data_IF_392489296088
#
_entry.id   IF_392489296088
#
_cell.length_a   1.000
_cell.length_b   1.000
_cell.length_c   1.000
_cell.angle_alpha   90.00
_cell.angle_beta   90.00
_cell.angle_gamma   90.00
#
_symmetry.space_group_name_H-M   'P 1'
#
loop_
_entity.id
_entity.type
_entity.pdbx_description
1 polymer ?
#
# COMPACT_ATOMS: atom_id res chain seq x y z
N UNK A 1 -9.27 6.73 -23.42
CA UNK A 1 -8.99 7.80 -22.12
C UNK A 1 -8.61 6.28 -20.74
N UNK A 2 -8.34 7.03 -20.21
CA UNK A 2 -7.72 6.23 -18.56
C UNK A 2 -8.96 5.27 -18.75
N UNK A 3 -8.85 3.76 -18.00
CA UNK A 3 -9.61 3.02 -17.77
C UNK A 3 -8.98 2.73 -16.33
N UNK A 4 -8.43 3.12 -15.85
CA UNK A 4 -7.49 2.60 -14.52
C UNK A 4 -6.84 1.08 -14.56
N UNK A 5 -6.49 1.12 -13.35
CA UNK A 5 -5.60 -0.06 -13.25
C UNK A 5 -6.44 -1.13 -12.13
N UNK A 6 -5.69 -2.64 -11.98
CA UNK A 6 -6.26 -3.17 -10.98
C UNK A 6 -5.36 -3.32 -10.34
N UNK A 7 -5.39 -4.14 -8.89
CA UNK A 7 -4.75 -4.19 -7.75
C UNK A 7 -4.22 -5.30 -8.32
N UNK A 8 -4.60 -6.46 -8.74
CA UNK A 8 -3.80 -7.75 -9.67
C UNK A 8 -3.00 -7.87 -10.29
N UNK A 9 -3.46 -6.90 -11.55
CA UNK A 9 -2.45 -6.25 -12.19
C UNK A 9 -1.34 -5.98 -11.90
N UNK A 10 -1.42 -4.90 -11.25
CA UNK A 10 -0.61 -3.76 -10.42
C UNK A 10 0.81 -5.36 -10.03
N UNK A 11 0.12 -6.26 -9.08
CA UNK A 11 0.92 -7.01 -8.35
C UNK A 11 1.52 -7.91 -9.37
N UNK A 12 1.08 -8.46 -10.04
CA UNK A 12 1.48 -9.56 -11.40
C UNK A 12 2.38 -8.39 -12.24
N UNK A 13 2.86 -7.43 -12.50
CA UNK A 13 3.49 -6.56 -12.96
C UNK A 13 5.07 -6.39 -12.22
N UNK A 14 4.81 -6.25 -11.02
CA UNK A 14 5.58 -6.13 -9.31
C UNK A 14 6.38 -7.12 -9.56
N UNK A 15 5.53 -8.75 -9.38
CA UNK A 15 6.53 -10.04 -9.38
C UNK A 15 6.94 -10.41 -10.37
N UNK A 16 6.71 -9.86 -11.80
CA UNK A 16 6.63 -10.97 -12.73
C UNK A 16 8.13 -10.10 -14.09
N UNK A 17 7.75 -8.47 -13.98
CA UNK A 17 8.40 -7.56 -15.02
C UNK A 17 9.17 -6.73 -13.32
N UNK A 18 8.88 -6.31 -12.23
CA UNK A 18 9.24 -5.58 -11.27
C UNK A 18 9.09 -3.59 -11.65
N UNK A 19 9.35 -3.03 -10.82
CA UNK A 19 8.99 -1.85 -10.79
C UNK A 19 10.56 -1.25 -11.19
N UNK A 20 10.65 -0.32 -11.83
CA UNK A 20 11.39 0.94 -12.57
C UNK A 20 11.41 1.63 -11.39
N UNK A 21 12.85 2.34 -11.24
CA UNK A 21 13.02 3.99 -10.37
C UNK A 21 12.57 4.68 -10.95
N UNK A 22 12.34 6.08 -9.93
CA UNK A 22 11.56 6.86 -10.45
C UNK A 22 12.87 7.75 -11.76
N UNK A 23 14.10 7.51 -11.35
CA UNK A 23 15.23 7.93 -12.43
C UNK A 23 15.41 7.47 -13.63
N UNK A 24 14.20 6.08 -13.62
CA UNK A 24 14.10 5.97 -15.17
C UNK A 24 13.04 6.22 -15.78
N UNK A 25 12.11 6.11 -15.27
CA UNK A 25 10.67 6.65 -15.75
C UNK A 25 9.67 7.66 -14.83
N UNK A 26 10.06 8.57 -15.36
CA UNK A 26 9.49 9.91 -13.93
C UNK A 26 8.19 9.77 -14.38
N UNK A 27 7.25 10.09 -13.11
CA UNK A 27 6.43 10.36 -12.57
C UNK A 27 5.34 11.77 -13.40
N UNK A 28 5.69 12.08 -14.32
CA UNK A 28 4.78 13.32 -15.07
C UNK A 28 3.69 13.70 -14.11
N UNK A 29 2.45 13.25 -13.56
CA UNK A 29 1.45 13.44 -12.91
C UNK A 29 0.14 13.11 -13.76
N UNK A 30 0.67 12.59 -15.32
CA UNK A 30 -0.60 11.74 -15.88
C UNK A 30 0.10 11.10 -16.49
N UNK A 31 -1.57 10.20 -16.95
CA UNK A 31 -1.63 9.07 -17.74
C UNK A 31 -0.66 8.73 -18.81
N UNK A 32 0.25 8.29 -18.74
CA UNK A 32 1.30 7.57 -20.44
C UNK A 32 0.63 6.89 -20.81
N UNK A 33 0.75 7.36 -22.16
CA UNK A 33 0.28 6.35 -23.38
C UNK A 33 1.06 6.09 -24.09
N UNK A 34 2.21 6.50 -24.04
CA UNK A 34 3.89 6.02 -24.67
C UNK A 34 5.04 5.22 -23.90
N UNK A 35 5.41 4.63 -24.65
CA UNK A 35 7.25 3.99 -23.69
C UNK A 35 7.83 5.22 -23.90
N UNK A 36 8.86 5.89 -23.08
CA UNK A 36 9.51 6.36 -23.03
C UNK A 36 11.01 5.91 -23.90
N UNK A 37 12.10 6.78 -24.86
CA UNK A 37 12.57 6.77 -25.43
C UNK A 37 13.53 5.36 -25.05
N UNK A 38 14.37 5.26 -23.85
CA UNK A 38 14.80 4.78 -23.06
C UNK A 38 14.37 3.30 -22.81
N UNK A 39 13.15 2.58 -23.32
CA UNK A 39 12.48 1.16 -22.60
C UNK A 39 13.18 0.46 -22.11
N UNK A 40 14.43 -0.05 -23.00
CA UNK A 40 15.25 -1.28 -22.89
C UNK A 40 15.75 -0.31 -21.32
N UNK A 41 16.31 0.41 -20.82
CA UNK A 41 16.73 0.90 -19.65
C UNK A 41 15.96 0.37 -18.50
N UNK A 42 14.51 1.43 -19.01
CA UNK A 42 13.48 0.89 -18.03
C UNK A 42 13.55 -0.26 -17.73
N UNK A 43 13.53 -1.43 -18.40
CA UNK A 43 12.84 -2.83 -18.38
C UNK A 43 14.04 -3.52 -17.24
N UNK A 44 15.23 -3.07 -17.88
CA UNK A 44 16.43 -3.54 -16.96
C UNK A 44 16.77 -3.36 -15.87
N UNK A 45 16.35 -2.00 -15.47
CA UNK A 45 16.01 -1.47 -14.14
C UNK A 45 15.12 -2.30 -13.27
N UNK A 46 13.42 -2.19 -13.80
CA UNK A 46 12.68 -2.48 -13.27
C UNK A 46 12.81 -4.39 -12.66
N UNK A 47 13.68 -5.12 -13.76
CA UNK A 47 13.94 -6.70 -13.48
C UNK A 47 14.51 -6.63 -12.05
N UNK A 48 15.26 -5.30 -11.96
CA UNK A 48 16.14 -5.90 -10.20
C UNK A 48 15.22 -5.15 -9.16
N UNK A 49 13.98 -5.33 -9.48
CA UNK A 49 13.11 -4.39 -8.20
C UNK A 49 11.84 -5.28 -8.64
N UNK A 50 11.76 -6.30 -8.52
CA UNK A 50 10.83 -7.52 -8.43
C UNK A 50 10.34 -7.77 -6.85
N UNK A 51 8.80 -8.02 -6.52
CA UNK A 51 9.08 -8.54 -5.27
C UNK A 51 9.03 -9.83 -5.44
N UNK A 52 9.14 -10.23 -4.37
CA UNK A 52 9.63 -11.73 -4.20
C UNK A 52 7.75 -12.48 -4.15
N UNK A 53 7.23 -12.55 -3.26
CA UNK A 53 6.15 -12.95 -3.14
C UNK A 53 4.45 -12.25 -2.66
N UNK A 54 3.78 -12.66 -3.09
CA UNK A 54 2.23 -11.77 -2.81
C UNK A 54 1.63 -12.68 -2.27
N UNK A 55 1.01 -12.48 -1.43
CA UNK A 55 -0.09 -13.19 -0.12
C UNK A 55 -1.52 -12.31 0.04
N UNK A 56 -2.65 -12.86 -0.51
CA UNK A 56 -3.79 -12.58 -0.37
C UNK A 56 -3.82 -12.69 1.23
N UNK A 57 -4.63 -11.33 1.63
CA UNK A 57 -4.52 -10.86 2.94
C UNK A 57 -6.29 -10.85 3.24
N UNK A 58 -6.84 -11.64 4.01
CA UNK A 58 -8.07 -11.91 4.46
C UNK A 58 -8.71 -11.50 5.53
N UNK A 59 -7.28 -11.84 6.35
CA UNK A 59 -8.52 -10.92 7.95
C UNK A 59 -7.19 -10.25 8.55
N UNK A 60 -8.12 -9.62 9.64
CA UNK A 60 -7.29 -8.76 10.23
C UNK A 60 -5.93 -9.34 11.03
N UNK A 61 -6.35 -10.21 11.53
CA UNK A 61 -5.08 -11.11 12.00
C UNK A 61 -4.06 -11.66 11.11
N UNK A 62 -4.02 -12.02 9.76
CA UNK A 62 -3.13 -12.05 8.65
C UNK A 62 -2.31 -10.64 8.44
N UNK A 63 -3.46 -9.45 8.59
CA UNK A 63 -2.74 -8.34 8.11
C UNK A 63 -1.68 -7.80 9.23
N UNK A 64 -2.11 -8.04 10.78
CA UNK A 64 -1.26 -7.46 12.09
C UNK A 64 -0.55 -8.72 11.96
N UNK A 65 -0.25 -9.92 11.72
CA UNK A 65 1.06 -11.05 11.86
C UNK A 65 2.18 -10.34 10.71
N UNK A 66 1.41 -10.14 9.20
CA UNK A 66 2.00 -9.93 8.37
C UNK A 66 2.76 -8.28 8.26
N UNK A 67 2.40 -7.31 8.61
CA UNK A 67 2.76 -5.98 8.87
C UNK A 67 3.86 -6.34 10.42
N UNK A 68 3.09 -6.92 11.63
CA UNK A 68 3.97 -7.50 12.60
C UNK A 68 5.35 -8.13 12.27
N UNK A 69 5.28 -8.80 11.12
CA UNK A 69 6.79 -9.82 10.91
C UNK A 69 7.75 -8.91 10.21
N UNK A 70 7.36 -7.31 9.83
CA UNK A 70 8.19 -6.57 9.05
C UNK A 70 8.58 -7.15 7.35
N UNK A 71 7.94 -7.85 7.31
CA UNK A 71 8.34 -7.97 5.95
C UNK A 71 7.75 -7.25 4.12
N UNK A 72 7.53 -6.92 4.83
CA UNK A 72 6.26 -5.42 3.99
C UNK A 72 5.33 -4.63 4.06
N UNK A 73 4.54 -4.18 3.11
CA UNK A 73 3.30 -3.14 3.31
C UNK A 73 2.33 -4.24 2.66
N UNK A 74 1.14 -4.04 2.70
CA UNK A 74 0.12 -4.52 1.88
C UNK A 74 -0.46 -3.54 1.08
N UNK A 75 -0.55 -3.62 -0.06
CA UNK A 75 -1.35 -3.06 -1.32
C UNK A 75 -2.63 -3.51 -1.17
N UNK A 76 -3.76 -2.44 -0.97
CA UNK A 76 -5.63 -2.45 -0.97
C UNK A 76 -5.94 -1.71 -1.76
N UNK A 77 -6.83 -2.53 -2.77
CA UNK A 77 -8.02 -2.00 -4.09
C UNK A 77 -9.62 -1.46 -2.51
N UNK A 78 -10.17 -0.55 -2.59
CA UNK A 78 -11.01 -0.59 -1.91
C UNK A 78 -12.11 0.57 -2.67
N UNK A 79 -12.98 0.61 -2.23
CA UNK A 79 -14.46 1.63 -2.64
C UNK A 79 -14.24 2.34 -1.70
N UNK A 80 -13.70 3.84 -2.50
CA UNK A 80 -13.28 4.99 -1.24
C UNK A 80 -14.59 5.37 -0.98
N UNK A 81 -15.16 6.22 0.25
CA UNK A 81 -16.55 6.92 0.69
C UNK A 81 -15.60 7.82 1.51
N UNK A 82 -16.72 8.69 1.76
CA UNK A 82 -16.70 10.18 2.94
C UNK A 82 -16.23 9.39 4.22
N UNK A 83 -16.78 8.46 4.69
CA UNK A 83 -16.77 7.47 5.96
C UNK A 83 -15.45 7.46 6.47
N UNK A 84 -14.49 7.23 5.37
CA UNK A 84 -13.16 6.31 5.53
C UNK A 84 -12.19 7.96 5.13
N UNK A 85 -12.50 9.05 4.30
CA UNK A 85 -11.38 10.30 4.61
C UNK A 85 -11.63 10.83 5.66
N UNK A 86 -11.02 10.47 6.87
CA UNK A 86 -10.22 10.85 7.80
C UNK A 86 -8.91 10.52 8.90
N UNK A 87 -8.39 11.10 9.86
CA UNK A 87 -7.42 10.52 10.19
C UNK A 87 -7.51 9.33 11.36
N UNK A 88 -8.33 9.49 11.37
CA UNK A 88 -9.07 7.88 12.17
C UNK A 88 -10.21 7.29 11.62
N UNK A 89 -10.28 5.98 11.28
CA UNK A 89 -11.38 4.82 10.94
C UNK A 89 -11.43 3.84 11.36
N UNK A 90 -13.11 3.99 12.28
CA UNK A 90 -13.27 3.18 12.85
C UNK A 90 -14.35 2.03 12.57
N UNK A 91 -14.57 2.51 11.49
CA UNK A 91 -16.17 1.34 10.45
C UNK A 91 -15.48 1.55 8.68
N UNK A 92 -15.80 0.60 8.04
CA UNK A 92 -15.44 0.68 6.91
C UNK A 92 -16.97 0.00 5.89
N UNK A 93 -17.91 0.90 5.43
CA UNK A 93 -19.26 0.59 4.91
C UNK A 93 -19.21 0.21 3.06
N UNK A 94 -18.24 0.33 2.92
CA UNK A 94 -17.92 0.52 1.35
C UNK A 94 -18.78 1.31 0.59
N UNK A 95 -19.49 1.99 1.04
CA UNK A 95 -20.67 2.83 0.11
C UNK A 95 -20.17 3.75 -0.65
N UNK A 96 -18.74 4.07 -1.01
CA UNK A 96 -18.14 4.94 -2.11
C UNK A 96 -18.21 4.97 -3.60
N UNK A 97 -17.99 5.52 -4.15
CA UNK A 97 -18.44 5.90 -5.67
C UNK A 97 -17.30 5.92 -6.13
N UNK A 98 -16.13 4.80 -5.88
CA UNK A 98 -14.91 5.24 -6.68
C UNK A 98 -13.74 4.20 -6.16
N UNK A 99 -13.29 3.24 -7.64
CA UNK A 99 -11.56 2.35 -6.63
C UNK A 99 -10.64 3.53 -6.12
N UNK A 100 -10.40 2.80 -5.19
CA UNK A 100 -8.55 3.61 -4.38
C UNK A 100 -7.80 2.68 -3.83
N UNK A 101 -6.54 3.12 -4.53
CA UNK A 101 -5.70 2.21 -3.81
C UNK A 101 -5.02 2.79 -3.21
N UNK A 102 -4.38 2.11 -1.77
CA UNK A 102 -3.95 2.50 -0.27
C UNK A 102 -2.77 1.49 -0.06
N UNK A 103 -2.01 1.82 0.70
CA UNK A 103 -1.18 0.71 1.27
C UNK A 103 -1.44 1.12 2.69
N UNK A 104 -1.60 -0.36 3.51
CA UNK A 104 -1.32 -0.81 4.91
C UNK A 104 -0.03 -1.05 5.45
N UNK A 105 0.34 -0.18 6.28
CA UNK A 105 2.58 -0.05 6.37
C UNK A 105 2.77 -0.47 7.73
N UNK A 106 2.29 -0.36 8.87
CA UNK A 106 2.24 -0.40 10.13
C UNK A 106 1.28 -0.78 11.05
N UNK A 107 1.97 -1.15 12.52
CA UNK A 107 0.74 -1.24 13.32
C UNK A 107 1.31 -0.15 14.20
N UNK A 108 0.13 0.49 14.82
CA UNK A 108 -0.41 1.21 15.73
C UNK A 108 -0.14 1.14 16.88
N UNK A 109 0.40 2.11 17.77
CA UNK A 109 0.68 2.25 19.40
C UNK A 109 -0.76 2.37 20.14
N UNK A 110 -1.73 2.66 19.09
CA UNK A 110 -3.49 2.67 19.50
C UNK A 110 -3.67 1.27 19.31
N UNK A 111 -4.88 1.59 20.49
CA UNK A 111 -5.53 -0.38 20.63
C UNK A 111 -7.10 0.18 20.91
N UNK A 112 -7.92 -1.16 20.18
CA UNK A 112 -9.05 -1.04 20.76
C UNK A 112 -9.63 -1.65 21.97
N UNK A 113 -10.88 -1.98 22.23
CA UNK A 113 -11.26 -1.91 23.34
C UNK A 113 -10.79 -3.39 23.80
N UNK A 114 -10.54 -4.40 23.16
CA UNK A 114 -9.79 -5.69 23.00
C UNK A 114 -8.29 -6.01 22.87
N UNK A 115 -7.89 -4.80 22.92
CA UNK A 115 -6.40 -4.64 22.90
C UNK A 115 -5.91 -4.73 21.51
N UNK A 116 -6.06 -4.87 20.61
CA UNK A 116 -5.89 -5.44 19.61
C UNK A 116 -5.55 -3.81 18.76
N UNK A 117 -4.40 -4.22 17.76
CA UNK A 117 -4.07 -2.52 17.25
C UNK A 117 -4.46 -1.96 16.35
N UNK A 118 -4.51 -0.72 16.03
CA UNK A 118 -5.02 -0.08 14.84
C UNK A 118 -3.75 -0.18 13.84
N UNK A 119 -4.63 -0.08 12.08
CA UNK A 119 -2.93 -0.08 11.67
C UNK A 119 -2.92 0.83 10.99
N UNK A 120 -1.40 1.38 10.16
CA UNK A 120 -1.53 2.46 9.86
C UNK A 120 -1.90 2.42 8.35
N UNK A 121 -2.60 3.39 7.53
CA UNK A 121 -2.77 3.51 6.04
C UNK A 121 -1.80 4.68 5.62
N UNK A 122 -1.64 4.87 4.52
CA UNK A 122 -1.00 5.22 3.80
C UNK A 122 -1.44 6.09 3.04
N UNK A 123 -1.86 6.92 2.63
CA UNK A 123 -2.67 7.62 1.05
C UNK A 123 -1.90 8.49 -0.22
N UNK A 124 -2.02 8.32 -1.12
CA UNK A 124 -1.14 8.86 -2.14
C UNK A 124 -1.09 10.71 -2.32
N UNK A 125 -2.80 11.58 -1.68
CA UNK A 125 -3.34 12.54 -1.61
C UNK A 125 -2.11 13.63 -1.00
N UNK A 126 -0.64 13.10 -0.30
CA UNK A 126 0.41 14.39 -0.49
C UNK A 126 -0.04 14.57 1.61
N UNK A 127 0.81 15.14 2.27
CA UNK A 127 0.72 15.47 3.60
C UNK A 127 -0.26 16.66 3.99
N UNK A 128 -1.19 16.96 3.45
CA UNK A 128 -2.58 17.44 3.45
C UNK A 128 -3.52 16.95 3.77
N UNK A 129 -3.54 15.63 4.06
CA UNK A 129 -4.49 14.58 3.76
C UNK A 129 -4.40 14.13 4.98
N UNK A 130 -5.33 13.52 6.12
CA UNK A 130 -5.49 13.17 7.05
C UNK A 130 -4.62 13.50 8.30
N UNK A 131 -3.57 12.71 8.48
CA UNK A 131 -2.87 12.79 9.95
C UNK A 131 -1.14 12.91 8.91
N UNK A 132 -0.95 13.77 8.19
CA UNK A 132 0.54 14.05 7.18
C UNK A 132 0.35 12.92 5.94
N UNK A 133 -0.71 12.78 5.49
CA UNK A 133 -1.24 11.76 4.32
C UNK A 133 -1.34 10.45 5.19
N UNK A 134 -1.73 10.14 6.40
CA UNK A 134 -1.87 8.57 6.70
C UNK A 134 -3.30 8.68 7.62
N UNK A 135 -3.67 8.10 7.90
CA UNK A 135 -4.98 7.10 8.81
C UNK A 135 -4.49 6.01 9.26
N UNK A 136 -5.24 6.35 10.87
CA UNK A 136 -5.43 5.03 11.54
C UNK A 136 -6.57 4.09 11.30
N UNK A 137 -6.55 2.69 11.30
CA UNK A 137 -7.94 2.29 10.98
C UNK A 137 -7.50 0.88 12.06
N UNK A 138 -9.54 0.90 12.73
CA UNK A 138 -8.93 0.06 13.58
C UNK A 138 -9.49 -1.71 13.40
N UNK A 139 -9.18 -2.25 14.30
CA UNK A 139 -9.27 -3.78 13.93
C UNK A 139 -10.81 -3.92 12.97
N UNK A 140 -11.58 -3.45 13.20
CA UNK A 140 -13.37 -2.99 13.28
C UNK A 140 -13.30 -3.03 11.13
N UNK A 141 -12.79 -2.10 11.39
CA UNK A 141 -13.00 -0.62 9.74
C UNK A 141 -11.77 -1.80 9.12
N UNK A 142 -10.53 -2.65 9.59
CA UNK A 142 -9.85 -3.70 8.65
C UNK A 142 -10.65 -4.83 8.32
N UNK A 143 -11.57 -5.35 9.26
CA UNK A 143 -12.01 -6.81 9.10
C UNK A 143 -13.52 -6.48 7.84
N UNK A 144 -14.13 -5.32 8.54
CA UNK A 144 -15.23 -4.83 7.42
C UNK A 144 -14.49 -4.56 5.82
N UNK A 145 -13.82 -3.85 6.10
CA UNK A 145 -12.98 -3.53 4.65
C UNK A 145 -12.55 -5.23 4.09
N UNK A 146 -11.99 -5.86 4.63
CA UNK A 146 -11.44 -7.14 3.85
C UNK A 146 -12.64 -8.30 3.53
N UNK A 147 -13.23 -8.48 4.06
CA UNK A 147 -14.62 -8.93 3.84
C UNK A 147 -15.57 -8.13 2.46
N UNK A 148 -15.48 -6.63 2.03
CA UNK A 148 -16.24 -6.21 1.33
C UNK A 148 -15.99 -6.69 -0.23
N UNK A 149 -16.62 -6.93 -0.85
CA UNK A 149 -16.46 -7.69 -2.29
C UNK A 149 -15.66 -6.88 -3.38
N UNK A 150 -15.34 -5.54 -3.39
CA UNK A 150 -14.55 -4.80 -4.13
C UNK A 150 -13.56 -4.48 -3.83
N UNK A 151 -12.96 -5.21 -2.66
CA UNK A 151 -11.45 -5.27 -1.58
C UNK A 151 -10.81 -6.20 -2.31
N UNK A 152 -9.66 -6.22 -2.87
CA UNK A 152 -8.44 -6.62 -3.41
C UNK A 152 -7.10 -6.38 -2.52
N UNK A 153 -6.59 -7.29 -1.43
CA UNK A 153 -5.50 -6.67 -0.58
C UNK A 153 -4.84 -8.02 -0.56
N UNK A 154 -3.22 -7.76 -0.78
CA UNK A 154 -2.42 -8.12 -0.97
C UNK A 154 -0.76 -7.88 -0.25
N UNK A 155 -0.33 -8.45 0.93
CA UNK A 155 1.16 -8.43 1.57
C UNK A 155 2.14 -8.93 0.54
N UNK A 156 3.13 -7.70 0.50
CA UNK A 156 3.99 -7.61 -0.65
C UNK A 156 5.18 -8.11 0.33
N UNK A 157 5.93 -9.41 0.09
CA UNK A 157 7.14 -9.17 0.87
C UNK A 157 8.85 -9.09 0.00
N UNK A 158 9.66 -8.94 0.03
CA UNK A 158 10.67 -8.54 0.09
C UNK A 158 11.49 -8.43 -1.48
N UNK A 159 11.67 -7.37 -1.88
CA UNK A 159 12.13 -7.28 -3.29
C UNK A 159 13.26 -8.72 -3.71
N UNK A 160 13.58 -9.19 -4.51
CA UNK A 160 14.31 -10.90 -4.59
C UNK A 160 16.16 -10.21 -4.49
N UNK A 161 16.00 -9.10 -4.67
CA UNK A 161 18.12 -8.99 -4.47
C UNK A 161 18.35 -7.57 -3.72
N UNK A 162 16.91 -6.97 -2.75
CA UNK A 162 17.42 -6.27 -1.88
C UNK A 162 17.29 -7.08 -0.47
N UNK A 163 18.95 -6.67 0.49
CA UNK A 163 19.07 -7.33 1.35
C UNK A 163 18.11 -6.29 2.53
N UNK A 164 17.42 -6.95 3.45
CA UNK A 164 16.95 -6.62 4.83
C UNK A 164 17.84 -5.21 4.91
N UNK A 165 16.56 -3.83 4.87
CA UNK A 165 17.29 -2.97 5.90
C UNK A 165 16.68 -3.16 6.98
N UNK A 166 17.84 -3.11 8.20
CA UNK A 166 17.69 -2.46 9.56
C UNK A 166 16.86 -1.53 10.02
N UNK A 167 15.63 -1.42 10.12
CA UNK A 167 15.18 -0.12 10.32
C UNK A 167 15.59 -0.21 11.35
N UNK A 168 16.37 1.11 11.99
CA UNK A 168 16.05 1.73 13.40
C UNK A 168 15.02 3.07 13.37
N UNK A 169 14.21 2.86 14.75
CA UNK A 169 13.38 4.30 15.10
C UNK A 169 13.70 5.47 14.13
N UNK A 170 15.15 5.49 14.46
CA UNK A 170 15.87 7.07 14.25
C UNK A 170 15.83 7.25 12.67
N UNK A 171 16.76 6.19 11.97
CA UNK A 171 16.30 5.78 10.48
C UNK A 171 15.05 5.83 9.77
N UNK A 172 13.76 5.60 10.57
CA UNK A 172 12.39 5.83 9.91
C UNK A 172 12.19 7.21 10.04
N UNK A 173 12.51 8.24 11.63
CA UNK A 173 12.32 9.35 11.79
C UNK A 173 12.98 9.79 10.39
N UNK A 174 14.29 9.63 10.18
CA UNK A 174 14.95 10.65 9.15
C UNK A 174 14.56 10.35 8.06
N UNK A 175 14.17 9.12 7.65
CA UNK A 175 13.27 9.11 6.01
C UNK A 175 12.03 9.96 6.05
N UNK A 176 11.13 10.16 7.27
CA UNK A 176 9.79 10.35 7.33
C UNK A 176 9.91 12.22 7.69
N UNK A 177 10.89 12.52 7.58
CA UNK A 177 10.75 13.98 7.70
C UNK A 177 9.98 14.40 8.76
N UNK A 178 9.91 13.71 10.30
CA UNK A 178 9.06 13.84 11.37
C UNK A 178 10.40 14.15 12.52
#
# INVERSE_FOLDING_TARGET
GDRGSTISGGIKLATTTGLPEESFWTYSGRYETRRPSNWSEVETNAAQHKIGQAYQMQTYDGVRTFLGSGQGGISIGISWGGEVDRAIVNSFSGAGGGGHAIALLSLSERLDVSGRPYIWMLNSWGAQWGNAGWSEWSPNAVEQMLRHRYTASFGLSDMTNVKPREYTLDALKKDLRI
#
